data_IF_094661796295
#
_entry.id   IF_094661796295
#
_cell.length_a   1.000
_cell.length_b   1.000
_cell.length_c   1.000
_cell.angle_alpha   90.00
_cell.angle_beta   90.00
_cell.angle_gamma   90.00
#
_symmetry.space_group_name_H-M   'P 1'
#
loop_
_entity.id
_entity.type
_entity.pdbx_description
1 polymer ?
#
# COMPACT_ATOMS: atom_id res chain seq x y z
N UNK A 1 9.36 28.21 -38.54
CA UNK A 1 8.52 26.86 -37.75
C UNK A 1 6.94 26.94 -38.75
N UNK A 2 5.99 26.14 -39.06
CA UNK A 2 5.22 26.36 -39.01
C UNK A 2 3.66 26.96 -37.95
N UNK A 3 3.12 27.80 -38.46
CA UNK A 3 2.29 28.66 -37.14
C UNK A 3 1.34 27.79 -36.48
N UNK A 4 1.32 27.65 -34.79
CA UNK A 4 0.76 26.95 -34.36
C UNK A 4 -0.48 27.31 -34.06
N UNK A 5 -1.68 26.80 -35.29
CA UNK A 5 -3.26 27.36 -35.38
C UNK A 5 -3.81 26.44 -34.33
N UNK A 6 -5.18 27.30 -33.58
CA UNK A 6 -6.20 26.86 -32.73
C UNK A 6 -7.38 26.79 -33.21
N UNK A 7 -8.23 25.76 -33.42
CA UNK A 7 -10.00 26.53 -33.79
C UNK A 7 -10.69 26.86 -32.53
N UNK A 8 -11.63 27.40 -32.64
CA UNK A 8 -12.45 27.11 -31.16
C UNK A 8 -12.61 25.81 -30.16
N UNK A 9 -12.19 24.83 -30.86
CA UNK A 9 -12.65 23.33 -30.44
C UNK A 9 -11.25 22.38 -31.00
N UNK A 10 -10.39 22.20 -29.87
CA UNK A 10 -9.64 21.32 -29.77
C UNK A 10 -9.20 19.53 -29.17
N UNK A 11 -8.82 18.95 -29.92
CA UNK A 11 -8.59 17.72 -29.02
C UNK A 11 -6.81 17.76 -28.08
N UNK A 12 -6.98 17.50 -26.71
CA UNK A 12 -5.91 17.51 -25.97
C UNK A 12 -5.55 16.37 -25.22
N UNK A 13 -4.62 16.23 -24.48
CA UNK A 13 -4.28 15.13 -23.38
C UNK A 13 -3.46 16.02 -22.13
N UNK A 14 -4.21 15.54 -20.90
CA UNK A 14 -3.55 16.02 -19.65
C UNK A 14 -2.88 14.80 -18.89
N UNK A 15 -1.33 14.60 -19.55
CA UNK A 15 -0.17 13.21 -19.10
C UNK A 15 -0.51 12.80 -17.48
N UNK A 16 -0.57 14.27 -16.86
CA UNK A 16 -0.17 14.06 -15.11
C UNK A 16 -1.33 13.31 -14.49
N UNK A 17 -2.93 14.03 -15.69
CA UNK A 17 -4.36 13.19 -15.05
C UNK A 17 -4.36 12.39 -15.83
N UNK A 18 -3.60 11.50 -16.56
CA UNK A 18 -4.13 9.73 -17.21
C UNK A 18 -4.99 10.10 -17.82
N UNK A 19 -5.15 11.60 -18.42
CA UNK A 19 -6.28 11.75 -19.53
C UNK A 19 -5.75 11.75 -20.69
N UNK A 20 -5.66 10.92 -21.70
CA UNK A 20 -5.17 10.41 -22.85
C UNK A 20 -5.70 11.31 -23.82
N UNK A 21 -7.14 11.62 -23.80
CA UNK A 21 -7.94 12.65 -24.84
C UNK A 21 -8.96 13.22 -24.34
N UNK A 22 -8.82 14.75 -24.22
CA UNK A 22 -9.89 15.31 -23.74
C UNK A 22 -10.41 16.47 -25.19
N UNK A 23 -11.72 16.30 -25.20
CA UNK A 23 -11.97 18.08 -26.14
C UNK A 23 -12.76 18.86 -25.52
N UNK A 24 -11.71 19.78 -25.56
CA UNK A 24 -11.73 21.51 -24.68
C UNK A 24 -11.92 22.33 -25.75
N UNK A 25 -12.74 23.60 -25.35
CA UNK A 25 -13.31 24.87 -25.96
C UNK A 25 -12.38 25.73 -25.57
N UNK A 26 -11.59 25.98 -26.88
CA UNK A 26 -10.80 27.60 -27.15
C UNK A 26 -11.22 28.60 -26.86
N UNK A 27 -10.90 29.38 -25.39
CA UNK A 27 -12.11 30.18 -24.81
C UNK A 27 -10.96 31.68 -24.44
N UNK A 28 -10.58 32.36 -25.15
CA UNK A 28 -9.93 33.36 -24.95
C UNK A 28 -10.99 34.76 -24.02
N UNK A 29 -11.93 34.04 -23.79
CA UNK A 29 -12.84 35.05 -23.01
C UNK A 29 -12.44 34.60 -21.23
N UNK A 30 -12.42 33.40 -21.62
CA UNK A 30 -11.90 32.52 -19.71
C UNK A 30 -10.37 32.87 -19.91
N UNK A 31 -9.98 33.56 -18.20
CA UNK A 31 -8.74 34.08 -18.06
C UNK A 31 -7.86 32.72 -17.80
N UNK A 32 -8.51 31.70 -16.80
CA UNK A 32 -7.58 30.72 -16.77
C UNK A 32 -8.73 29.57 -17.38
N UNK A 33 -7.78 28.45 -17.34
CA UNK A 33 -8.71 26.97 -18.18
C UNK A 33 -9.60 26.10 -16.43
N UNK A 34 -10.87 25.61 -17.30
CA UNK A 34 -11.02 25.14 -16.46
C UNK A 34 -11.52 23.45 -16.82
N UNK A 35 -11.31 22.88 -15.65
CA UNK A 35 -11.41 21.28 -16.12
C UNK A 35 -12.64 20.88 -15.25
N UNK A 36 -13.71 19.99 -16.12
CA UNK A 36 -14.83 18.94 -15.25
C UNK A 36 -14.03 18.07 -14.01
N UNK A 37 -14.81 18.62 -13.37
CA UNK A 37 -14.47 17.54 -11.84
C UNK A 37 -15.35 17.19 -11.10
N UNK A 38 -15.38 16.19 -10.02
CA UNK A 38 -16.45 15.80 -9.27
C UNK A 38 -16.33 15.36 -7.86
N UNK A 39 -16.31 14.99 -7.07
CA UNK A 39 -16.03 14.60 -5.50
C UNK A 39 -14.91 15.02 -4.85
N UNK A 40 -14.80 16.50 -5.46
CA UNK A 40 -13.15 17.40 -5.14
C UNK A 40 -12.97 17.28 -3.60
N UNK A 41 -12.35 16.37 -3.14
CA UNK A 41 -11.61 16.50 -2.02
C UNK A 41 -9.96 16.80 -1.60
N UNK A 42 -9.81 17.81 -0.92
CA UNK A 42 -8.50 18.15 -0.59
C UNK A 42 -8.04 17.04 0.85
N UNK A 43 -6.85 16.72 0.37
CA UNK A 43 -5.78 15.84 1.46
C UNK A 43 -4.53 16.24 1.57
N UNK A 44 -4.15 15.57 2.33
CA UNK A 44 -2.50 15.66 2.59
C UNK A 44 -1.98 16.88 3.86
N UNK A 45 -0.65 16.67 4.17
CA UNK A 45 -0.19 17.88 4.94
C UNK A 45 -0.40 19.60 4.79
N UNK A 46 -0.45 20.17 5.39
CA UNK A 46 -0.45 21.85 5.34
C UNK A 46 1.07 22.10 4.28
N UNK A 47 1.96 21.46 4.35
CA UNK A 47 3.38 21.56 3.57
C UNK A 47 3.28 21.10 2.32
N UNK A 48 1.99 19.97 2.19
CA UNK A 48 1.77 19.44 0.46
C UNK A 48 0.77 19.33 0.81
N UNK A 49 -0.03 20.37 0.42
CA UNK A 49 -1.57 20.04 -0.31
C UNK A 49 -2.04 19.35 -0.84
N UNK A 50 -2.84 18.08 -1.13
CA UNK A 50 -3.20 17.61 -2.54
C UNK A 50 -5.22 17.65 -2.26
N UNK A 51 -5.29 17.47 -3.89
CA UNK A 51 -6.57 17.63 -4.29
C UNK A 51 -7.14 16.13 -5.43
N UNK A 52 -8.03 15.07 -4.88
CA UNK A 52 -8.51 14.24 -5.50
C UNK A 52 -9.56 14.48 -5.98
N UNK A 53 -9.75 14.11 -7.35
CA UNK A 53 -11.42 14.43 -8.02
C UNK A 53 -11.40 13.59 -8.95
N UNK A 54 -12.57 13.06 -9.41
CA UNK A 54 -12.87 12.37 -10.54
C UNK A 54 -13.74 12.81 -11.57
N UNK A 55 -13.30 12.61 -12.96
CA UNK A 55 -13.84 12.94 -14.43
C UNK A 55 -14.51 12.13 -15.64
N UNK A 56 -15.99 12.75 -15.67
CA UNK A 56 -16.31 12.02 -17.09
C UNK A 56 -15.63 12.57 -18.37
N UNK A 57 -14.33 12.13 -18.47
CA UNK A 57 -13.60 12.93 -20.24
C UNK A 57 -14.66 12.96 -21.11
N UNK A 58 -15.71 11.96 -21.68
CA UNK A 58 -16.78 11.59 -22.36
C UNK A 58 -18.17 11.92 -21.98
N UNK A 59 -18.63 13.02 -22.23
CA UNK A 59 -19.93 13.40 -22.06
C UNK A 59 -20.84 12.71 -22.34
N UNK A 60 -20.88 11.69 -23.52
CA UNK A 60 -21.90 10.74 -23.89
C UNK A 60 -21.81 9.45 -22.91
N UNK A 61 -20.50 9.00 -22.05
CA UNK A 61 -20.28 7.85 -21.47
C UNK A 61 -20.00 8.45 -19.93
N UNK A 62 -21.23 8.16 -19.16
CA UNK A 62 -20.92 8.63 -17.59
C UNK A 62 -20.28 7.19 -16.91
N UNK A 63 -20.13 6.04 -17.45
CA UNK A 63 -19.69 5.14 -17.23
C UNK A 63 -18.20 5.36 -17.07
N UNK A 64 -17.46 6.10 -17.71
CA UNK A 64 -15.93 6.08 -17.87
C UNK A 64 -15.40 7.56 -16.90
N UNK A 65 -15.03 6.55 -16.01
CA UNK A 65 -14.69 7.92 -14.48
C UNK A 65 -12.82 7.11 -14.51
N UNK A 66 -12.59 8.62 -14.15
CA UNK A 66 -11.23 8.65 -14.46
C UNK A 66 -10.91 9.54 -12.86
N UNK A 67 -10.39 8.30 -11.94
CA UNK A 67 -9.79 9.39 -10.69
C UNK A 67 -8.45 9.63 -10.39
N UNK A 68 -8.76 11.42 -10.69
CA UNK A 68 -6.93 12.17 -10.73
C UNK A 68 -7.08 12.33 -8.93
N UNK A 69 -5.62 12.58 -9.02
CA UNK A 69 -4.72 13.72 -7.51
C UNK A 69 -3.78 14.55 -8.18
N UNK A 70 -3.46 15.69 -8.00
CA UNK A 70 -2.36 16.55 -8.17
C UNK A 70 -2.59 17.42 -7.08
N UNK A 71 -0.89 17.49 -6.87
CA UNK A 71 -0.73 19.19 -5.74
C UNK A 71 -1.56 20.45 -5.96
N UNK A 72 -2.22 20.43 -4.88
CA UNK A 72 -3.01 21.81 -4.41
C UNK A 72 -2.46 22.56 -4.73
N UNK A 73 -2.45 23.38 -6.36
CA UNK A 73 -1.48 25.00 -5.96
C UNK A 73 -1.89 26.08 -5.44
N UNK A 74 -3.46 26.65 -5.50
CA UNK A 74 -4.32 27.38 -4.73
C UNK A 74 -5.67 27.20 -4.48
N UNK A 75 -6.56 27.95 -4.12
CA UNK A 75 -8.01 28.16 -4.24
C UNK A 75 -8.01 29.98 -4.56
N UNK A 76 -9.07 29.91 -5.72
CA UNK A 76 -9.15 31.26 -6.41
C UNK A 76 -10.66 31.34 -6.78
N UNK A 77 -11.15 32.33 -6.30
CA UNK A 77 -12.60 32.81 -6.79
C UNK A 77 -12.53 32.99 -8.43
N UNK A 78 -13.86 32.47 -8.78
CA UNK A 78 -13.74 32.40 -10.26
C UNK A 78 -15.48 32.58 -10.40
N UNK A 79 -15.34 34.02 -11.33
CA UNK A 79 -16.56 34.38 -11.52
C UNK A 79 -16.98 33.66 -13.10
N UNK A 80 -17.66 32.89 -13.66
CA UNK A 80 -18.50 32.62 -14.74
C UNK A 80 -19.50 33.58 -15.76
N UNK A 81 -19.68 33.76 -16.57
CA UNK A 81 -20.18 34.57 -17.62
C UNK A 81 -21.17 34.33 -17.52
N UNK A 82 -22.44 33.86 -16.61
CA UNK A 82 -23.51 33.78 -16.17
C UNK A 82 -23.43 34.35 -15.07
N UNK A 83 -22.41 35.27 -14.32
CA UNK A 83 -22.31 36.33 -13.20
C UNK A 83 -22.14 35.26 -11.89
N UNK A 84 -22.33 34.01 -12.12
CA UNK A 84 -22.01 32.95 -10.44
C UNK A 84 -20.80 33.16 -10.31
N UNK A 85 -20.65 33.39 -9.34
CA UNK A 85 -18.85 33.36 -8.43
C UNK A 85 -18.59 31.98 -7.59
N UNK A 86 -17.65 31.25 -7.44
CA UNK A 86 -17.36 30.38 -7.16
C UNK A 86 -15.87 30.01 -6.76
N UNK A 87 -15.55 29.61 -5.39
CA UNK A 87 -14.13 28.99 -4.85
C UNK A 87 -14.10 27.65 -5.35
N UNK A 88 -12.52 27.84 -6.30
CA UNK A 88 -11.98 26.43 -7.01
C UNK A 88 -10.57 26.02 -6.75
N UNK A 89 -10.43 25.10 -6.50
CA UNK A 89 -9.12 24.70 -6.58
C UNK A 89 -8.85 24.94 -7.53
N UNK A 90 -6.92 25.25 -7.93
CA UNK A 90 -6.57 25.35 -8.95
C UNK A 90 -5.28 23.93 -8.65
N UNK A 91 -4.90 23.62 -9.67
CA UNK A 91 -4.09 22.85 -9.68
C UNK A 91 -2.89 23.19 -10.94
N UNK A 92 -1.77 22.30 -11.08
CA UNK A 92 -0.89 22.91 -12.75
C UNK A 92 -0.73 21.16 -12.97
N UNK A 93 -0.90 20.93 -14.20
CA UNK A 93 -0.64 20.12 -15.34
C UNK A 93 -0.07 20.27 -16.36
N UNK A 94 1.02 19.54 -16.93
CA UNK A 94 1.36 19.79 -18.49
C UNK A 94 0.37 19.52 -19.29
N UNK A 95 0.05 20.04 -20.21
CA UNK A 95 -0.77 19.86 -21.72
C UNK A 95 -0.28 19.36 -22.70
N UNK A 96 -0.68 18.23 -23.48
CA UNK A 96 -0.28 18.21 -24.30
C UNK A 96 -0.75 18.64 -25.96
N UNK A 97 -0.73 18.65 -26.49
CA UNK A 97 -1.55 19.42 -28.36
C UNK A 97 -0.41 19.45 -29.40
N UNK A 98 -1.04 18.83 -30.57
CA UNK A 98 -0.13 19.16 -31.69
C UNK A 98 1.11 18.55 -31.59
N UNK A 99 1.64 17.78 -30.42
CA UNK A 99 3.02 17.55 -30.27
C UNK A 99 3.57 18.35 -29.68
N UNK A 100 3.48 19.30 -29.29
CA UNK A 100 4.18 20.45 -27.84
C UNK A 100 3.38 19.96 -26.53
N UNK A 101 4.16 19.89 -25.66
CA UNK A 101 3.89 19.87 -24.15
C UNK A 101 4.08 21.00 -23.22
N UNK A 102 3.31 21.79 -22.48
CA UNK A 102 3.64 22.94 -22.11
C UNK A 102 2.76 22.64 -20.77
N UNK A 103 3.52 23.52 -19.34
CA UNK A 103 2.35 23.65 -18.28
C UNK A 103 1.27 24.51 -18.12
N UNK A 104 0.32 24.40 -17.78
CA UNK A 104 -1.17 25.54 -17.36
C UNK A 104 -1.68 24.96 -16.36
N UNK A 105 -2.33 25.98 -15.68
CA UNK A 105 -2.71 26.32 -14.66
C UNK A 105 -4.36 25.99 -14.59
N UNK A 106 -4.91 25.13 -13.91
CA UNK A 106 -6.43 24.47 -14.98
C UNK A 106 -7.25 24.15 -13.07
N UNK A 107 -8.66 25.25 -13.24
CA UNK A 107 -9.42 25.22 -12.11
C UNK A 107 -10.42 23.83 -12.53
N UNK A 108 -10.80 23.29 -11.00
CA UNK A 108 -11.50 22.14 -11.10
C UNK A 108 -12.79 22.36 -11.01
N UNK A 109 -13.94 22.22 -11.46
CA UNK A 109 -15.29 22.33 -10.81
C UNK A 109 -16.32 21.32 -11.76
N UNK A 110 -17.64 21.77 -11.25
CA UNK A 110 -18.55 20.73 -11.95
C UNK A 110 -18.94 21.06 -13.22
N UNK A 111 -18.63 20.56 -14.45
CA UNK A 111 -19.11 20.96 -15.46
C UNK A 111 -20.15 19.92 -16.30
N UNK A 112 -20.54 18.80 -15.60
CA UNK A 112 -21.49 17.92 -16.18
C UNK A 112 -22.49 18.07 -16.93
N UNK A 113 -23.42 18.93 -17.32
CA UNK A 113 -24.45 19.69 -18.07
C UNK A 113 -23.98 20.39 -19.20
N UNK A 114 -22.45 20.31 -19.33
CA UNK A 114 -21.72 21.52 -20.13
C UNK A 114 -21.33 20.25 -21.42
N UNK A 115 -21.24 20.66 -22.51
CA UNK A 115 -20.91 19.91 -24.12
C UNK A 115 -19.96 19.86 -23.81
N UNK A 116 -18.57 20.41 -23.05
CA UNK A 116 -17.54 20.56 -23.31
C UNK A 116 -16.94 20.14 -21.40
N UNK A 117 -15.92 19.03 -21.35
CA UNK A 117 -15.37 19.03 -20.50
C UNK A 117 -14.16 19.87 -20.04
N UNK A 118 -14.30 20.56 -20.62
CA UNK A 118 -12.68 21.59 -20.25
C UNK A 118 -12.90 22.65 -21.40
N UNK A 119 -12.52 24.04 -20.49
CA UNK A 119 -12.18 25.28 -21.68
C UNK A 119 -10.64 25.45 -21.41
N UNK A 120 -9.74 25.81 -22.68
CA UNK A 120 -8.51 25.92 -22.88
C UNK A 120 -8.45 28.09 -22.72
N UNK A 121 -8.40 28.26 -21.46
CA UNK A 121 -8.53 29.63 -21.24
C UNK A 121 -7.06 30.59 -21.98
N UNK A 122 -7.03 31.81 -22.15
CA UNK A 122 -6.09 32.81 -22.48
C UNK A 122 -4.18 32.64 -21.88
N UNK A 123 -4.56 31.79 -20.47
CA UNK A 123 -3.43 31.45 -19.45
C UNK A 123 -2.65 30.51 -19.95
N UNK A 124 -3.72 29.57 -21.25
CA UNK A 124 -2.75 28.52 -21.10
C UNK A 124 -2.23 28.60 -22.82
N UNK A 125 -2.61 29.53 -23.60
CA UNK A 125 -1.93 29.91 -24.62
C UNK A 125 -0.25 30.92 -24.72
N UNK A 126 0.21 29.72 -25.91
CA UNK A 126 1.62 30.96 -25.54
C UNK A 126 1.58 31.34 -26.76
N UNK A 127 2.12 32.47 -26.46
CA UNK A 127 2.15 34.17 -27.66
C UNK A 127 2.76 33.50 -29.06
N UNK A 128 2.93 32.35 -29.40
CA UNK A 128 3.27 31.96 -30.90
C UNK A 128 1.99 31.03 -32.06
N UNK A 129 0.71 31.22 -30.40
CA UNK A 129 -0.08 30.55 -30.80
C UNK A 129 -1.48 31.61 -31.24
N UNK A 130 -1.80 31.15 -32.60
CA UNK A 130 -3.11 32.03 -33.31
C UNK A 130 -4.21 31.00 -32.77
N UNK A 131 -5.28 31.56 -32.53
CA UNK A 131 -7.07 31.27 -32.61
C UNK A 131 -7.26 31.49 -33.73
N UNK A 132 -7.91 30.58 -34.28
CA UNK A 132 -8.91 30.62 -35.82
C UNK A 132 -9.86 30.57 -35.66
N UNK A 133 -11.21 31.48 -35.09
CA UNK A 133 -12.11 31.29 -34.76
C UNK A 133 -13.55 30.24 -35.29
N UNK A 134 -13.16 30.91 -36.46
CA UNK A 134 -14.00 29.82 -37.53
C UNK A 134 -14.00 28.83 -37.79
N UNK A 135 -12.59 28.15 -37.57
CA UNK A 135 -11.86 26.95 -37.77
C UNK A 135 -12.20 25.95 -36.15
N UNK A 136 -12.43 24.83 -36.76
CA UNK A 136 -12.42 23.67 -35.56
C UNK A 136 -11.15 22.43 -35.99
N UNK A 137 -10.55 22.12 -34.58
CA UNK A 137 -9.46 20.62 -35.10
C UNK A 137 -8.60 20.98 -35.86
N UNK A 138 -7.94 21.95 -35.68
CA UNK A 138 -6.50 22.16 -35.90
C UNK A 138 -5.25 21.35 -36.05
N UNK A 139 -5.45 21.05 -34.55
CA UNK A 139 -4.81 20.27 -34.39
C UNK A 139 -5.05 18.71 -34.60
N UNK A 140 -4.33 17.55 -34.33
CA UNK A 140 -4.19 16.09 -34.64
C UNK A 140 -5.62 15.38 -33.82
N UNK A 141 -6.48 15.09 -34.49
CA UNK A 141 -7.64 14.40 -33.39
C UNK A 141 -7.19 13.11 -32.85
N UNK A 142 -8.07 13.38 -31.09
CA UNK A 142 -7.81 12.06 -30.50
C UNK A 142 -9.24 10.94 -30.52
N UNK A 143 -9.25 10.30 -29.58
CA UNK A 143 -10.46 9.43 -29.87
C UNK A 143 -10.44 9.29 -28.24
N UNK A 144 -11.90 8.81 -27.90
CA UNK A 144 -12.03 8.18 -26.37
C UNK A 144 -11.85 7.07 -26.54
N UNK A 145 -12.09 6.32 -27.41
CA UNK A 145 -11.71 4.40 -27.92
C UNK A 145 -10.09 4.50 -26.83
N UNK A 146 -9.16 5.65 -26.80
CA UNK A 146 -7.70 5.12 -26.08
C UNK A 146 -8.38 4.63 -24.96
N UNK A 147 -9.33 5.38 -24.08
CA UNK A 147 -9.66 5.00 -22.51
C UNK A 147 -9.77 3.67 -22.53
N UNK A 148 -10.62 2.94 -23.58
CA UNK A 148 -11.35 1.03 -23.54
C UNK A 148 -9.73 0.80 -23.77
N UNK A 149 -8.60 1.38 -24.74
CA UNK A 149 -7.57 0.39 -24.72
C UNK A 149 -6.44 0.34 -23.74
N UNK A 150 -6.18 1.70 -23.07
CA UNK A 150 -4.88 2.03 -22.27
C UNK A 150 -5.46 1.96 -21.08
N UNK A 151 -6.76 1.82 -20.48
CA UNK A 151 -6.77 1.73 -18.99
C UNK A 151 -6.39 -0.10 -18.74
N UNK A 152 -6.27 -0.86 -19.61
CA UNK A 152 -5.68 -2.69 -19.56
C UNK A 152 -3.95 -2.24 -19.65
N UNK A 153 -3.29 -0.97 -19.58
CA UNK A 153 -1.47 -1.32 -19.75
C UNK A 153 -1.02 -0.33 -18.86
N UNK A 154 -1.55 0.59 -18.36
CA UNK A 154 -0.80 1.93 -17.26
C UNK A 154 -1.32 1.68 -15.55
N UNK A 155 -0.67 1.61 -14.81
CA UNK A 155 -0.85 1.47 -13.18
C UNK A 155 -1.71 3.29 -13.44
N UNK A 156 -3.07 3.56 -12.72
CA UNK A 156 -3.51 4.54 -12.71
C UNK A 156 -2.55 5.27 -11.39
N UNK A 157 -1.91 6.26 -11.69
CA UNK A 157 -0.89 7.46 -11.17
C UNK A 157 -1.65 7.97 -10.20
N UNK A 158 -3.19 7.59 -9.47
CA UNK A 158 -3.82 8.13 -8.32
C UNK A 158 -2.76 8.43 -6.71
N UNK A 159 -2.46 9.89 -6.33
CA UNK A 159 -1.87 9.73 -5.33
C UNK A 159 -2.67 9.26 -4.07
N UNK A 160 -2.24 8.27 -2.95
CA UNK A 160 -2.99 7.81 -2.25
C UNK A 160 -2.86 8.49 -1.11
N UNK A 161 -4.07 8.77 -0.39
CA UNK A 161 -3.79 8.80 1.34
C UNK A 161 -3.55 7.66 2.26
N UNK A 162 -2.50 7.56 2.65
CA UNK A 162 -1.94 6.53 3.63
C UNK A 162 -2.01 7.18 4.82
N UNK A 163 -1.64 6.14 6.05
CA UNK A 163 -1.69 6.63 7.11
C UNK A 163 -0.39 5.38 7.69
N UNK A 164 0.54 5.75 9.06
CA UNK A 164 1.36 4.92 9.49
C UNK A 164 0.95 4.69 10.46
N UNK A 165 0.32 3.63 11.63
CA UNK A 165 0.12 3.69 12.71
C UNK A 165 1.55 3.37 13.80
N UNK A 166 2.16 4.17 14.43
CA UNK A 166 3.53 4.20 14.75
C UNK A 166 3.10 5.23 16.40
N UNK A 167 3.69 4.75 17.54
CA UNK A 167 4.40 5.95 18.38
C UNK A 167 5.83 6.00 18.10
N UNK A 168 6.62 5.65 17.60
CA UNK A 168 8.21 5.78 17.18
C UNK A 168 7.80 6.65 15.62
N UNK A 169 7.48 7.83 15.34
CA UNK A 169 7.68 8.78 14.26
C UNK A 169 8.99 8.58 13.69
N UNK A 170 10.06 9.06 14.31
CA UNK A 170 11.59 9.56 14.15
C UNK A 170 12.08 8.09 13.94
N UNK A 171 11.98 6.84 14.14
CA UNK A 171 12.71 5.77 13.83
C UNK A 171 12.59 5.95 12.50
N UNK A 172 14.02 5.16 11.92
CA UNK A 172 14.36 4.79 10.73
C UNK A 172 13.26 4.36 9.68
N UNK A 173 12.43 3.51 9.69
CA UNK A 173 11.93 2.87 9.43
C UNK A 173 10.37 3.48 8.71
N UNK A 174 9.97 4.27 10.33
CA UNK A 174 8.69 5.06 9.96
C UNK A 174 9.39 6.08 8.65
N UNK A 175 10.76 6.97 9.02
CA UNK A 175 10.86 8.13 7.77
C UNK A 175 11.17 7.56 6.49
N UNK A 176 12.21 5.91 6.28
CA UNK A 176 12.05 5.63 5.16
C UNK A 176 10.58 5.79 4.44
N UNK A 177 9.52 4.85 5.16
CA UNK A 177 8.12 4.63 4.48
C UNK A 177 8.07 6.02 4.03
N UNK A 178 7.63 6.94 5.01
CA UNK A 178 7.08 8.23 4.77
C UNK A 178 7.65 9.08 3.14
N UNK A 179 9.33 9.29 3.18
CA UNK A 179 10.02 9.37 2.05
C UNK A 179 9.78 8.64 0.81
N UNK A 180 9.53 7.15 1.09
CA UNK A 180 9.26 6.33 -0.06
C UNK A 180 7.84 6.70 -0.71
N UNK A 181 7.14 6.69 -0.11
CA UNK A 181 5.65 7.23 -0.03
C UNK A 181 5.24 8.61 -1.01
N UNK A 182 6.61 9.27 -0.22
CA UNK A 182 6.27 10.92 -0.71
C UNK A 182 7.16 10.93 -2.09
N UNK A 183 8.20 10.28 -2.43
CA UNK A 183 8.63 10.36 -3.71
C UNK A 183 8.13 9.54 -4.33
N UNK A 184 7.15 9.03 -4.49
CA UNK A 184 5.82 8.36 -5.65
C UNK A 184 4.51 8.88 -5.59
N UNK A 185 4.83 10.47 -4.96
CA UNK A 185 3.77 10.90 -5.27
C UNK A 185 2.47 10.70 -4.40
N UNK A 186 2.78 10.27 -3.23
CA UNK A 186 1.61 9.74 -2.15
C UNK A 186 2.00 11.01 -0.68
N UNK A 187 0.55 11.23 -0.24
CA UNK A 187 1.27 11.73 1.29
C UNK A 187 0.76 10.36 2.55
N UNK A 188 2.00 10.28 3.24
CA UNK A 188 1.18 9.71 4.44
C UNK A 188 1.28 10.50 6.07
N UNK A 189 0.21 10.18 6.72
CA UNK A 189 0.08 10.48 8.00
C UNK A 189 0.73 9.41 9.06
N UNK A 190 1.54 10.06 9.97
CA UNK A 190 1.86 9.65 11.22
C UNK A 190 1.05 9.97 12.19
N UNK A 191 0.45 8.90 12.45
CA UNK A 191 -0.67 8.72 13.73
C UNK A 191 0.00 7.90 14.85
N UNK A 192 -0.63 8.28 16.05
CA UNK A 192 0.34 7.38 17.20
C UNK A 192 -1.16 6.64 17.57
N UNK A 193 -0.51 5.75 17.38
CA UNK A 193 -2.27 4.66 18.01
C UNK A 193 -2.76 4.79 19.41
N UNK A 194 -1.83 5.02 20.02
CA UNK A 194 -2.24 5.32 21.37
C UNK A 194 -3.04 6.16 22.01
N UNK A 195 -3.46 7.03 21.22
CA UNK A 195 -4.20 8.32 21.46
C UNK A 195 -5.03 8.00 20.14
N UNK A 196 -5.38 7.30 19.44
CA UNK A 196 -6.57 6.86 18.70
C UNK A 196 -7.70 6.08 19.41
N UNK A 197 -8.86 6.61 19.37
CA UNK A 197 -10.00 6.31 20.04
C UNK A 197 -11.05 5.59 19.20
N UNK A 198 -12.18 4.82 18.90
CA UNK A 198 -13.08 4.63 18.47
C UNK A 198 -14.15 4.42 18.95
N UNK A 199 -15.25 5.17 18.08
CA UNK A 199 -17.10 5.70 18.32
C UNK A 199 -17.50 3.96 16.95
N UNK A 200 -17.86 2.76 18.19
CA UNK A 200 -18.38 1.32 17.26
C UNK A 200 -19.56 1.58 17.41
N UNK A 201 -20.08 1.92 15.75
CA UNK A 201 -21.24 1.56 15.55
C UNK A 201 -21.53 0.60 14.71
N UNK A 202 -23.01 0.18 14.27
CA UNK A 202 -23.59 -0.80 13.33
C UNK A 202 -23.47 0.02 11.98
N UNK A 203 -23.53 0.95 11.85
CA UNK A 203 -23.67 1.57 10.50
C UNK A 203 -22.71 2.92 11.26
N UNK A 204 -21.63 3.60 10.31
CA UNK A 204 -20.82 4.48 10.33
C UNK A 204 -19.99 4.25 11.75
N UNK A 205 -19.24 3.41 11.73
CA UNK A 205 -17.81 3.31 12.94
C UNK A 205 -16.48 4.30 12.52
N UNK A 206 -16.11 5.12 13.38
CA UNK A 206 -15.31 5.39 12.92
C UNK A 206 -13.71 5.68 13.96
N UNK A 207 -12.68 5.78 13.81
CA UNK A 207 -11.30 6.08 14.46
C UNK A 207 -11.94 7.38 14.43
N UNK A 208 -11.13 8.00 16.01
CA UNK A 208 -11.21 9.17 15.54
C UNK A 208 -9.49 9.65 16.53
N UNK A 209 -8.63 10.86 16.52
CA UNK A 209 -7.95 11.15 16.73
C UNK A 209 -7.79 12.46 17.15
N UNK A 210 -6.98 13.04 18.53
CA UNK A 210 -6.90 14.21 18.99
C UNK A 210 -8.63 15.29 18.93
N UNK A 211 -9.69 14.75 19.41
CA UNK A 211 -10.87 14.89 19.22
C UNK A 211 -11.57 15.38 18.03
N UNK A 212 -11.19 14.22 16.80
CA UNK A 212 -11.88 14.75 15.11
C UNK A 212 -11.74 13.38 14.96
N UNK A 213 -12.79 12.80 13.80
CA UNK A 213 -13.07 11.85 13.18
C UNK A 213 -11.76 11.81 12.43
N UNK A 214 -11.17 10.64 12.57
CA UNK A 214 -9.92 10.63 11.23
C UNK A 214 -10.67 10.14 9.51
N UNK A 215 -9.93 10.83 8.82
CA UNK A 215 -10.07 10.71 7.13
C UNK A 215 -10.50 9.57 6.83
N UNK A 216 -10.84 8.78 5.71
CA UNK A 216 -10.84 7.94 4.80
C UNK A 216 -9.26 7.88 4.61
N UNK A 217 -8.74 6.71 4.38
CA UNK A 217 -7.41 6.63 4.40
C UNK A 217 -7.36 5.32 3.58
N UNK A 218 -6.75 5.37 1.76
CA UNK A 218 -6.48 4.33 0.78
C UNK A 218 -5.69 2.93 1.83
N UNK A 219 -4.94 3.01 2.63
CA UNK A 219 -4.15 2.35 3.23
C UNK A 219 -3.21 2.31 4.89
N UNK A 220 -3.12 1.56 5.32
CA UNK A 220 -2.62 1.57 6.65
C UNK A 220 -1.83 1.09 7.07
N UNK A 221 -0.30 1.18 7.19
CA UNK A 221 0.89 0.64 8.02
C UNK A 221 0.73 0.68 9.18
N UNK A 222 0.41 -0.58 9.41
CA UNK A 222 0.29 -0.82 11.25
C UNK A 222 1.80 -0.96 11.50
N UNK A 223 2.35 0.12 12.54
CA UNK A 223 4.20 -0.49 13.25
C UNK A 223 3.97 -0.63 14.76
N UNK A 224 2.89 -1.81 14.98
CA UNK A 224 2.42 -1.82 16.44
C UNK A 224 3.78 -2.37 17.12
N UNK A 225 3.64 -1.62 18.18
CA UNK A 225 5.07 -1.87 19.09
C UNK A 225 4.40 -3.14 20.41
N UNK A 226 5.33 -4.08 20.77
CA UNK A 226 4.94 -5.10 21.58
C UNK A 226 4.11 -5.00 22.78
N UNK A 227 4.34 -4.03 23.45
CA UNK A 227 3.63 -3.28 25.03
C UNK A 227 2.43 -2.37 24.47
N UNK A 228 1.35 -2.50 23.64
CA UNK A 228 0.53 -1.67 22.97
C UNK A 228 -0.36 -3.23 21.67
N UNK A 229 -0.15 -4.27 21.71
CA UNK A 229 -0.52 -4.86 20.60
C UNK A 229 -2.09 -5.29 20.94
N UNK A 230 -2.28 -6.16 22.10
CA UNK A 230 -4.25 -5.60 22.00
C UNK A 230 -4.75 -4.46 21.55
N UNK A 231 -4.30 -3.13 22.48
CA UNK A 231 -4.80 -1.71 21.85
C UNK A 231 -4.48 -1.81 20.49
N UNK A 232 -3.91 -1.46 19.38
CA UNK A 232 -3.37 -1.41 18.24
C UNK A 232 -3.90 -2.29 17.62
N UNK A 233 -4.17 -3.80 17.85
CA UNK A 233 -4.91 -4.77 16.68
C UNK A 233 -6.29 -4.44 17.00
N UNK A 234 -6.91 -3.66 17.78
CA UNK A 234 -8.06 -3.42 17.86
C UNK A 234 -8.31 -2.49 17.06
N UNK A 235 -7.24 -1.06 17.16
CA UNK A 235 -7.18 0.35 16.49
C UNK A 235 -7.24 -0.55 14.70
N UNK A 236 -6.56 -1.13 14.28
CA UNK A 236 -6.37 -1.65 12.84
C UNK A 236 -7.37 -2.40 12.24
N UNK A 237 -8.48 -2.86 13.19
CA UNK A 237 -9.40 -4.07 13.08
C UNK A 237 -10.73 -3.16 12.94
N UNK A 238 -10.52 -1.94 13.35
CA UNK A 238 -11.22 -0.75 12.92
C UNK A 238 -11.25 -0.24 11.41
N UNK A 239 -9.66 0.17 11.29
CA UNK A 239 -9.59 0.35 10.03
C UNK A 239 -9.99 -0.73 8.69
N UNK A 240 -9.96 -2.18 9.14
CA UNK A 240 -9.98 -2.98 8.55
C UNK A 240 -11.47 -3.18 8.26
N UNK A 241 -12.58 -2.73 9.58
CA UNK A 241 -14.08 -2.68 9.20
C UNK A 241 -14.42 -1.55 8.75
N UNK A 242 -14.14 -0.07 8.58
CA UNK A 242 -14.18 0.45 7.16
C UNK A 242 -13.43 0.13 5.69
N UNK A 243 -13.39 -1.18 5.56
CA UNK A 243 -12.52 -0.83 4.25
C UNK A 243 -11.16 -0.95 4.00
N UNK A 244 -10.68 -0.20 5.27
CA UNK A 244 -9.28 0.38 4.70
C UNK A 244 -8.03 -0.53 4.77
N UNK A 245 -7.32 -1.03 3.34
CA UNK A 245 -6.46 -1.76 3.10
C UNK A 245 -5.23 -1.75 4.36
N UNK A 246 -4.82 -2.50 5.32
CA UNK A 246 -3.72 -2.61 6.08
C UNK A 246 -2.69 -3.56 5.74
N UNK A 247 -1.87 -3.49 5.59
CA UNK A 247 -0.65 -3.73 5.25
C UNK A 247 -0.22 -5.33 5.95
N UNK A 248 -0.67 -4.92 7.65
CA UNK A 248 -0.10 -6.42 8.32
C UNK A 248 -1.85 -6.00 8.89
N UNK A 249 -2.91 -6.89 8.68
CA UNK A 249 -3.78 -7.01 8.96
C UNK A 249 -3.80 -7.60 10.74
N UNK A 250 -4.73 -7.23 11.50
CA UNK A 250 -5.12 -7.25 12.69
C UNK A 250 -4.56 -8.82 13.25
N UNK A 251 -5.69 -9.83 12.36
CA UNK A 251 -4.73 -11.20 12.82
C UNK A 251 -4.17 -11.99 12.89
N UNK A 252 -2.83 -11.25 11.63
CA UNK A 252 -1.71 -11.41 11.26
C UNK A 252 -0.68 -10.75 12.50
N UNK A 253 -1.16 -9.87 12.77
CA UNK A 253 -0.31 -9.02 14.13
C UNK A 253 -0.65 -10.06 15.09
N UNK A 254 -1.73 -9.89 15.74
CA UNK A 254 -2.20 -10.93 16.65
C UNK A 254 -1.41 -12.31 16.93
N UNK A 255 -1.79 -13.23 15.69
CA UNK A 255 -1.08 -14.38 15.22
C UNK A 255 0.54 -14.09 15.70
N UNK A 256 1.24 -13.10 14.90
CA UNK A 256 2.58 -13.40 14.71
C UNK A 256 2.97 -12.99 16.18
N UNK A 257 2.96 -12.25 16.66
CA UNK A 257 3.04 -12.17 18.42
C UNK A 257 2.81 -12.94 19.30
N UNK A 258 1.72 -13.81 19.12
CA UNK A 258 2.14 -15.16 20.09
C UNK A 258 2.75 -15.59 19.43
N UNK A 259 3.98 -16.33 20.82
CA UNK A 259 4.78 -17.41 20.06
C UNK A 259 4.27 -18.63 20.31
N UNK A 260 3.09 -19.03 20.61
CA UNK A 260 2.57 -20.42 21.34
C UNK A 260 1.55 -20.42 19.56
N UNK A 261 1.08 -19.50 19.72
CA UNK A 261 0.24 -19.38 18.30
C UNK A 261 0.58 -19.74 17.00
N UNK A 262 1.69 -18.66 16.97
CA UNK A 262 2.60 -18.93 15.67
C UNK A 262 3.34 -20.20 15.74
N UNK A 263 3.58 -20.68 16.28
CA UNK A 263 4.52 -22.30 16.20
C UNK A 263 3.05 -23.34 15.43
N UNK A 264 1.88 -23.67 16.29
CA UNK A 264 0.77 -23.91 16.47
C UNK A 264 0.04 -23.44 14.85
N UNK A 265 0.18 -22.72 14.54
CA UNK A 265 -0.02 -22.13 12.79
C UNK A 265 0.75 -22.63 11.82
N UNK A 266 2.46 -22.73 12.50
CA UNK A 266 3.34 -23.33 11.74
C UNK A 266 3.44 -24.76 11.46
N UNK A 267 2.95 -25.17 12.31
CA UNK A 267 3.07 -26.83 12.68
C UNK A 267 1.23 -27.27 11.49
N UNK A 268 0.36 -26.58 11.88
CA UNK A 268 -0.67 -27.02 11.12
C UNK A 268 -0.86 -26.25 9.17
N UNK A 269 0.53 -25.98 8.91
CA UNK A 269 0.40 -25.52 7.84
C UNK A 269 2.00 -26.60 7.15
N UNK A 270 2.13 -27.56 7.96
CA UNK A 270 3.45 -28.26 8.12
C UNK A 270 4.80 -27.75 7.17
N UNK A 271 4.69 -26.53 8.28
CA UNK A 271 6.42 -25.66 7.83
C UNK A 271 7.29 -26.08 8.68
N UNK A 272 8.36 -25.93 8.40
CA UNK A 272 9.40 -26.60 9.28
C UNK A 272 10.12 -25.68 10.05
N UNK A 273 9.63 -26.36 11.52
CA UNK A 273 10.23 -25.48 12.70
C UNK A 273 10.93 -26.38 13.75
N UNK A 274 11.84 -25.80 14.41
CA UNK A 274 12.17 -26.36 15.24
C UNK A 274 11.26 -27.54 16.67
N UNK A 275 11.86 -28.88 17.06
CA UNK A 275 10.80 -29.40 17.85
C UNK A 275 10.30 -28.51 18.94
N UNK A 276 9.30 -28.21 19.13
CA UNK A 276 8.70 -27.65 20.13
C UNK A 276 7.81 -28.08 21.05
N UNK A 277 8.29 -28.11 22.48
CA UNK A 277 6.78 -28.26 23.59
C UNK A 277 6.88 -26.77 23.82
N UNK A 278 5.21 -26.92 24.77
CA UNK A 278 5.03 -25.92 25.65
C UNK A 278 4.43 -26.21 27.17
N UNK A 279 4.97 -25.12 27.96
CA UNK A 279 4.14 -25.59 29.49
C UNK A 279 3.99 -24.34 30.26
N UNK A 280 3.74 -24.71 31.48
CA UNK A 280 3.26 -23.60 32.35
C UNK A 280 3.97 -24.45 34.09
N UNK A 281 3.16 -25.32 33.92
CA UNK A 281 3.89 -25.94 35.36
C UNK A 281 3.84 -27.67 35.39
N UNK A 282 4.66 -27.90 34.56
CA UNK A 282 4.42 -29.46 34.25
C UNK A 282 5.50 -29.77 35.67
N UNK A 283 4.22 -30.87 36.01
CA UNK A 283 5.25 -31.80 37.24
C UNK A 283 6.41 -33.59 36.39
N UNK A 284 6.36 -32.76 35.45
CA UNK A 284 7.22 -33.87 34.86
C UNK A 284 8.24 -33.37 33.86
N UNK A 285 8.92 -32.29 34.40
CA UNK A 285 10.32 -31.56 33.50
C UNK A 285 10.93 -32.38 32.74
N UNK A 286 11.00 -34.04 33.17
CA UNK A 286 11.91 -34.79 32.38
C UNK A 286 11.14 -34.87 31.21
N UNK A 287 9.86 -35.13 30.91
CA UNK A 287 9.15 -35.72 29.81
C UNK A 287 9.17 -34.55 29.03
N UNK A 288 9.06 -33.51 29.27
CA UNK A 288 9.12 -32.00 28.57
C UNK A 288 10.30 -32.23 27.57
N UNK A 289 11.43 -32.54 28.25
CA UNK A 289 12.87 -32.48 27.56
C UNK A 289 12.99 -33.46 26.76
N UNK A 290 12.26 -34.62 27.21
CA UNK A 290 12.54 -35.78 26.36
C UNK A 290 11.25 -35.71 25.15
N UNK A 291 10.59 -35.28 24.88
CA UNK A 291 9.75 -34.68 23.68
C UNK A 291 10.35 -33.84 22.75
N UNK A 292 10.92 -33.08 23.32
CA UNK A 292 11.64 -31.86 22.46
C UNK A 292 13.29 -32.94 21.42
N UNK A 293 13.93 -34.31 22.26
CA UNK A 293 14.93 -34.76 21.91
C UNK A 293 16.24 -34.50 22.86
N UNK A 294 15.54 -34.07 24.12
CA UNK A 294 16.71 -34.14 24.85
C UNK A 294 17.79 -32.83 24.87
N UNK A 295 18.74 -32.75 25.81
CA UNK A 295 19.74 -31.60 25.67
C UNK A 295 20.99 -31.68 24.62
N UNK A 296 21.49 -30.48 23.84
CA UNK A 296 20.93 -29.19 24.20
C UNK A 296 19.78 -28.66 23.99
N UNK A 297 18.97 -27.56 24.21
CA UNK A 297 17.66 -27.04 24.16
C UNK A 297 18.05 -25.62 24.57
N UNK A 298 16.79 -24.69 24.24
CA UNK A 298 16.14 -23.79 24.17
C UNK A 298 15.25 -23.23 24.66
N UNK A 299 15.26 -22.61 25.91
CA UNK A 299 13.72 -22.37 26.82
C UNK A 299 13.65 -20.88 26.73
N UNK A 300 12.26 -20.71 26.24
CA UNK A 300 11.96 -19.38 26.11
C UNK A 300 10.72 -18.92 26.62
N UNK A 301 10.35 -17.91 27.78
CA UNK A 301 9.21 -17.30 28.37
C UNK A 301 8.74 -16.26 26.96
N UNK A 302 7.63 -16.60 26.84
CA UNK A 302 6.51 -16.09 26.09
C UNK A 302 6.64 -14.39 26.83
N UNK A 303 6.20 -13.96 27.77
CA UNK A 303 6.29 -12.86 27.88
C UNK A 303 7.45 -12.07 28.22
N UNK A 304 8.42 -12.23 27.10
CA UNK A 304 9.44 -11.68 27.24
C UNK A 304 9.60 -10.39 25.74
N UNK A 305 10.42 -9.62 25.80
CA UNK A 305 10.80 -8.96 24.65
C UNK A 305 12.23 -9.04 24.58
N UNK A 306 13.01 -8.48 23.36
CA UNK A 306 14.26 -8.48 22.38
C UNK A 306 14.97 -9.48 23.34
N UNK A 307 14.73 -10.71 23.18
CA UNK A 307 15.46 -11.92 23.92
C UNK A 307 15.74 -12.28 25.38
N UNK A 308 15.35 -11.31 26.35
CA UNK A 308 15.72 -11.25 27.37
C UNK A 308 14.73 -12.92 27.62
N UNK A 309 14.82 -13.51 28.79
CA UNK A 309 13.90 -14.68 28.94
C UNK A 309 14.09 -16.07 27.93
N UNK A 310 15.48 -15.86 26.80
CA UNK A 310 15.72 -16.74 26.34
C UNK A 310 16.79 -17.59 26.51
N UNK A 311 17.05 -19.12 27.18
CA UNK A 311 18.08 -19.66 27.72
C UNK A 311 18.47 -20.43 26.96
N UNK A 312 19.80 -21.03 26.53
CA UNK A 312 20.25 -22.20 26.34
C UNK A 312 20.66 -23.37 27.38
N UNK A 313 20.16 -24.36 27.52
CA UNK A 313 20.49 -25.26 28.34
C UNK A 313 21.18 -26.36 27.67
N UNK A 314 22.55 -26.47 28.14
CA UNK A 314 23.72 -27.61 27.48
C UNK A 314 23.14 -29.37 27.76
N UNK A 315 22.52 -29.10 29.16
CA UNK A 315 22.75 -30.51 30.02
C UNK A 315 21.08 -30.52 30.38
N UNK A 316 20.56 -31.70 30.36
CA UNK A 316 19.32 -32.12 31.29
C UNK A 316 19.34 -31.36 32.45
N UNK A 317 20.00 -31.37 33.05
CA UNK A 317 19.74 -30.91 34.66
C UNK A 317 20.14 -29.20 34.56
N UNK A 318 20.66 -28.94 33.90
CA UNK A 318 20.35 -27.45 33.41
C UNK A 318 19.30 -26.79 33.13
N UNK A 319 18.72 -27.43 31.86
CA UNK A 319 17.63 -28.09 31.66
C UNK A 319 16.47 -27.81 32.65
N UNK A 320 16.39 -28.86 33.44
CA UNK A 320 15.56 -29.32 34.49
C UNK A 320 15.82 -27.85 35.67
N UNK A 321 16.75 -27.35 36.03
CA UNK A 321 16.67 -26.28 36.65
C UNK A 321 15.97 -24.78 36.24
N UNK A 322 16.55 -24.66 35.16
CA UNK A 322 15.97 -23.52 34.19
C UNK A 322 13.96 -23.25 34.14
N UNK A 323 13.66 -24.49 33.85
CA UNK A 323 12.36 -25.01 34.30
C UNK A 323 11.13 -24.99 35.54
N UNK A 324 12.54 -25.32 36.57
CA UNK A 324 12.17 -25.10 37.92
C UNK A 324 11.72 -23.62 38.43
N UNK A 325 12.73 -22.78 38.02
CA UNK A 325 13.06 -21.33 38.14
C UNK A 325 11.37 -20.90 37.44
N UNK A 326 11.25 -21.38 36.47
CA UNK A 326 10.11 -20.66 35.30
C UNK A 326 8.89 -21.10 36.34
N UNK A 327 8.71 -23.01 36.36
CA UNK A 327 7.38 -22.63 37.61
C UNK A 327 7.18 -22.04 38.26
N UNK A 328 8.35 -21.46 39.46
CA UNK A 328 8.30 -20.50 40.71
C UNK A 328 7.61 -19.23 40.02
N UNK A 329 8.01 -18.35 39.22
CA UNK A 329 7.34 -17.73 39.05
C UNK A 329 5.86 -17.90 37.80
N UNK A 330 5.76 -19.03 37.96
CA UNK A 330 4.61 -19.26 37.33
C UNK A 330 4.15 -18.79 35.75
N UNK A 331 4.82 -18.50 35.08
CA UNK A 331 5.32 -18.25 33.91
C UNK A 331 5.07 -19.38 32.76
N UNK A 332 4.61 -19.02 31.77
CA UNK A 332 4.41 -19.91 30.53
C UNK A 332 6.03 -19.98 29.78
N UNK A 333 5.76 -20.93 29.30
CA UNK A 333 7.66 -21.13 28.87
C UNK A 333 7.42 -22.33 27.30
N UNK A 334 8.23 -22.01 26.10
CA UNK A 334 8.34 -22.56 25.46
C UNK A 334 10.38 -23.48 25.36
N UNK A 335 9.65 -25.04 25.44
CA UNK A 335 11.24 -25.51 25.22
C UNK A 335 11.26 -25.98 23.65
N UNK A 336 12.67 -26.08 23.02
CA UNK A 336 12.44 -25.81 21.84
C UNK A 336 14.26 -26.93 21.99
N UNK A 337 14.21 -27.93 20.58
CA UNK A 337 15.08 -28.61 19.96
C UNK A 337 16.69 -27.42 19.49
N UNK A 338 17.86 -27.28 20.12
CA UNK A 338 18.56 -26.80 19.41
C UNK A 338 18.88 -27.05 18.46
N UNK A 339 19.17 -26.14 17.61
CA UNK A 339 19.74 -26.31 15.98
C UNK A 339 21.22 -26.29 16.09
N UNK A 340 21.93 -27.13 16.55
CA UNK A 340 23.08 -26.96 16.44
C UNK A 340 24.36 -26.49 15.37
N UNK A 341 23.73 -27.07 14.05
CA UNK A 341 23.99 -26.60 12.52
C UNK A 341 23.74 -25.32 11.92
N UNK A 342 23.10 -24.23 12.94
CA UNK A 342 22.81 -22.73 12.66
C UNK A 342 24.28 -22.09 13.26
N UNK A 343 24.90 -22.92 14.08
CA UNK A 343 26.36 -22.24 14.48
C UNK A 343 25.78 -20.32 14.82
N UNK A 344 24.92 -20.31 15.64
CA UNK A 344 24.65 -18.82 16.12
C UNK A 344 24.67 -17.90 15.04
N UNK A 345 24.06 -18.60 13.96
CA UNK A 345 23.55 -17.58 12.94
C UNK A 345 22.28 -17.91 12.81
N UNK A 346 21.89 -16.79 11.92
CA UNK A 346 20.41 -17.05 10.92
C UNK A 346 20.09 -15.90 9.89
N UNK A 347 19.03 -16.59 9.44
CA UNK A 347 18.65 -15.69 8.03
C UNK A 347 16.82 -14.94 8.13
N UNK A 348 17.43 -13.79 8.11
CA UNK A 348 16.05 -13.18 8.19
C UNK A 348 15.70 -12.64 7.17
N UNK A 349 14.82 -13.50 6.35
CA UNK A 349 14.04 -13.03 4.61
C UNK A 349 13.33 -11.77 5.15
N UNK A 350 13.07 -11.00 4.78
CA UNK A 350 12.13 -9.74 4.56
C UNK A 350 11.17 -10.62 3.26
N UNK A 351 9.77 -10.68 3.66
CA UNK A 351 8.57 -10.75 2.56
C UNK A 351 7.57 -9.50 2.43
N UNK A 352 7.32 -9.53 1.18
CA UNK A 352 6.49 -8.63 0.67
C UNK A 352 5.82 -8.79 -0.34
N UNK A 353 4.09 -9.08 -0.40
CA UNK A 353 3.53 -9.26 -1.24
C UNK A 353 3.69 -10.71 -1.64
N UNK A 354 4.06 -11.63 -0.96
CA UNK A 354 3.99 -13.22 -0.91
C UNK A 354 5.50 -13.05 -1.77
N UNK A 355 6.34 -12.21 -1.82
CA UNK A 355 8.17 -12.59 -2.68
C UNK A 355 9.14 -12.01 -1.55
N UNK A 356 10.06 -12.96 -1.30
CA UNK A 356 11.01 -12.84 -0.85
C UNK A 356 11.90 -11.48 -1.44
N UNK A 357 11.78 -10.29 -1.01
CA UNK A 357 12.73 -9.24 -1.34
C UNK A 357 13.92 -8.74 -1.15
N UNK A 358 14.43 -9.10 0.61
CA UNK A 358 16.03 -9.14 0.96
C UNK A 358 15.64 -10.15 1.90
N UNK A 359 17.22 -10.00 2.18
CA UNK A 359 17.51 -11.57 2.97
C UNK A 359 18.58 -11.28 3.38
N UNK A 360 18.81 -11.28 4.53
CA UNK A 360 20.43 -10.74 5.82
C UNK A 360 20.86 -12.18 6.58
N UNK A 361 22.19 -12.42 6.57
CA UNK A 361 22.37 -13.60 7.72
C UNK A 361 22.67 -12.86 8.91
N UNK A 362 22.21 -12.75 10.26
CA UNK A 362 22.91 -12.44 11.32
C UNK A 362 23.56 -12.90 11.72
N UNK A 363 24.75 -12.85 12.87
CA UNK A 363 25.64 -13.50 13.57
C UNK A 363 25.47 -12.94 15.06
N UNK A 364 25.93 -13.69 16.30
CA UNK A 364 25.57 -13.53 17.74
C UNK A 364 26.95 -12.64 17.84
N UNK A 365 27.17 -12.78 18.92
CA UNK A 365 28.63 -12.41 19.52
C UNK A 365 29.63 -13.08 19.87
N UNK A 366 30.71 -13.77 19.44
CA UNK A 366 31.57 -14.94 19.82
C UNK A 366 30.68 -15.78 20.94
N UNK A 367 30.25 -15.29 21.80
CA UNK A 367 29.69 -16.27 23.20
C UNK A 367 27.83 -15.99 23.36
N UNK A 368 27.62 -15.89 22.35
CA UNK A 368 25.71 -15.83 22.45
C UNK A 368 25.48 -15.95 21.21
N UNK A 369 24.81 -17.32 21.70
CA UNK A 369 24.25 -18.01 20.58
C UNK A 369 23.14 -17.49 19.92
N UNK A 370 22.93 -16.54 20.11
CA UNK A 370 21.09 -15.60 19.52
C UNK A 370 22.23 -14.34 18.58
N UNK A 371 21.06 -14.62 17.85
CA UNK A 371 21.96 -13.63 16.52
C UNK A 371 21.24 -12.09 16.64
N UNK A 372 20.21 -11.67 17.33
CA UNK A 372 19.84 -10.13 17.39
C UNK A 372 20.77 -9.17 17.09
N UNK A 373 20.18 -8.39 15.93
CA UNK A 373 21.18 -7.33 15.77
C UNK A 373 21.39 -6.13 16.86
N UNK A 374 20.40 -5.88 17.91
CA UNK A 374 19.98 -5.10 18.44
C UNK A 374 20.94 -5.65 19.68
N UNK A 375 21.44 -6.67 19.79
CA UNK A 375 22.33 -7.21 21.08
C UNK A 375 24.08 -6.97 20.87
N UNK A 376 23.76 -6.16 19.46
CA UNK A 376 25.74 -6.44 19.15
C UNK A 376 26.03 -7.16 18.24
N UNK A 377 25.22 -7.95 17.19
CA UNK A 377 25.17 -9.10 16.60
C UNK A 377 25.60 -8.20 14.79
N UNK A 378 26.35 -8.57 13.89
CA UNK A 378 26.37 -8.11 12.60
C UNK A 378 25.30 -9.00 11.75
N UNK A 379 25.45 -7.93 10.83
CA UNK A 379 24.38 -8.47 9.55
C UNK A 379 25.37 -8.39 8.27
N UNK A 380 25.26 -9.35 7.42
CA UNK A 380 25.99 -9.83 5.93
C UNK A 380 25.40 -10.30 5.05
N UNK A 381 25.07 -10.08 3.84
CA UNK A 381 24.55 -9.99 2.37
C UNK A 381 24.40 -11.98 2.58
N UNK A 382 23.37 -12.55 2.34
CA UNK A 382 23.22 -13.53 1.93
C UNK A 382 22.27 -14.16 1.03
N UNK A 383 22.91 -15.23 0.34
CA UNK A 383 22.23 -15.92 -0.54
C UNK A 383 21.45 -16.98 -0.31
N UNK A 384 20.12 -17.01 -0.18
CA UNK A 384 18.90 -17.83 0.36
C UNK A 384 18.87 -19.20 -0.67
N UNK A 385 18.58 -20.23 -0.58
CA UNK A 385 18.30 -21.09 -1.45
C UNK A 385 16.70 -21.24 -1.87
N UNK A 386 16.45 -22.27 -2.63
CA UNK A 386 14.54 -21.90 -3.33
C UNK A 386 13.88 -22.71 -2.20
N UNK A 387 14.58 -23.47 -1.20
CA UNK A 387 13.83 -24.37 0.11
C UNK A 387 13.54 -22.96 1.07
N UNK A 388 14.87 -22.29 1.60
CA UNK A 388 14.62 -21.09 2.59
C UNK A 388 13.69 -19.92 2.05
N UNK A 389 13.29 -19.77 0.85
CA UNK A 389 12.64 -19.03 0.13
C UNK A 389 11.16 -19.35 0.10
N UNK A 390 10.89 -20.62 -0.07
CA UNK A 390 9.75 -21.18 -0.14
C UNK A 390 9.56 -21.20 1.15
N UNK A 391 9.92 -21.48 2.17
CA UNK A 391 9.80 -21.43 3.65
C UNK A 391 9.08 -20.43 4.28
N UNK A 392 10.16 -19.18 3.86
CA UNK A 392 9.49 -17.73 4.68
C UNK A 392 8.02 -17.70 3.76
N UNK A 393 8.27 -17.89 2.17
CA UNK A 393 6.85 -17.30 1.78
C UNK A 393 5.35 -17.83 2.32
N UNK A 394 6.12 -18.98 2.56
CA UNK A 394 4.86 -20.14 3.06
C UNK A 394 4.22 -19.85 4.68
N UNK A 395 5.29 -18.90 5.58
CA UNK A 395 5.31 -18.80 6.68
C UNK A 395 4.34 -17.54 6.53
N UNK A 396 4.85 -16.50 5.61
CA UNK A 396 4.20 -14.76 5.80
C UNK A 396 2.87 -15.54 5.59
N UNK A 397 2.76 -16.00 4.57
CA UNK A 397 0.89 -16.53 3.84
C UNK A 397 0.34 -17.45 4.86
N UNK A 398 0.70 -18.44 5.68
CA UNK A 398 0.12 -18.64 6.69
C UNK A 398 -0.07 -17.70 8.02
N UNK A 399 0.89 -16.84 8.14
CA UNK A 399 0.26 -15.42 9.06
C UNK A 399 -0.75 -14.63 8.51
N UNK A 400 -1.47 -14.51 7.15
CA UNK A 400 -1.80 -13.68 6.79
C UNK A 400 -1.17 -12.66 6.60
N UNK A 401 0.11 -12.27 6.46
CA UNK A 401 0.97 -10.94 6.30
C UNK A 401 1.28 -10.87 4.87
N UNK A 402 1.16 -9.49 4.54
CA UNK A 402 1.65 -8.95 3.16
C UNK A 402 2.74 -8.65 3.57
N UNK A 403 3.08 -7.86 4.71
CA UNK A 403 4.49 -7.40 4.92
C UNK A 403 5.43 -8.24 6.53
N UNK A 404 6.21 -9.22 6.54
CA UNK A 404 6.91 -9.77 7.10
C UNK A 404 8.13 -10.14 7.46
N UNK A 405 8.94 -10.22 8.20
CA UNK A 405 10.13 -10.71 8.80
C UNK A 405 10.27 -11.93 9.10
N UNK A 406 10.97 -12.87 8.31
CA UNK A 406 10.82 -14.20 8.76
C UNK A 406 12.04 -14.84 9.05
N UNK A 407 12.08 -15.40 10.28
CA UNK A 407 13.42 -15.48 10.42
C UNK A 407 13.63 -16.94 10.50
N UNK A 408 15.03 -17.65 10.06
CA UNK A 408 15.18 -18.88 9.45
C UNK A 408 16.51 -19.55 9.77
N UNK A 409 16.58 -21.11 10.28
CA UNK A 409 17.69 -21.62 11.02
C UNK A 409 18.12 -22.92 10.05
N UNK A 410 19.05 -22.67 9.66
CA UNK A 410 19.47 -23.58 8.48
C UNK A 410 20.25 -25.28 9.34
N UNK A 411 19.09 -26.19 8.95
CA UNK A 411 19.05 -27.57 9.65
C UNK A 411 19.48 -28.35 8.88
N UNK A 412 19.88 -29.71 8.95
CA UNK A 412 20.06 -30.61 8.25
C UNK A 412 18.76 -31.66 7.94
N UNK A 413 17.90 -31.22 8.06
CA UNK A 413 16.69 -31.55 6.94
C UNK A 413 15.81 -30.60 6.55
N UNK A 414 16.45 -29.58 6.27
CA UNK A 414 16.06 -27.87 5.57
C UNK A 414 15.69 -27.37 6.79
N UNK A 415 15.50 -26.22 5.94
CA UNK A 415 15.22 -24.40 6.72
C UNK A 415 13.87 -24.77 7.90
N UNK A 416 14.15 -24.45 9.22
CA UNK A 416 13.07 -24.23 9.80
C UNK A 416 13.31 -22.62 10.48
N UNK A 417 11.79 -22.54 10.45
CA UNK A 417 11.18 -20.85 10.88
C UNK A 417 11.01 -20.98 12.69
N UNK A 418 11.99 -19.84 12.90
CA UNK A 418 11.89 -19.56 14.40
C UNK A 418 11.40 -18.58 14.59
N UNK A 419 10.95 -17.40 13.48
CA UNK A 419 9.68 -16.18 14.10
C UNK A 419 9.01 -16.03 12.90
N UNK A 420 7.93 -15.43 13.49
CA UNK A 420 7.56 -14.25 12.12
C UNK A 420 7.64 -13.30 12.47
N UNK A 421 7.94 -12.01 11.90
CA UNK A 421 7.63 -10.64 12.64
C UNK A 421 6.45 -9.75 11.63
N UNK A 422 5.16 -9.37 12.20
CA UNK A 422 4.84 -8.47 11.35
C UNK A 422 4.98 -6.89 11.52
N UNK A 423 5.97 -6.38 11.88
CA UNK A 423 6.12 -5.03 11.87
C UNK A 423 8.08 -5.26 12.14
N UNK A 424 8.59 -5.91 10.77
CA UNK A 424 9.84 -5.74 10.93
C UNK A 424 10.85 -4.67 10.76
N UNK A 425 12.13 -4.36 11.50
CA UNK A 425 12.48 -3.19 11.17
C UNK A 425 13.47 -2.96 9.64
N UNK A 426 13.68 -1.73 9.11
CA UNK A 426 14.06 -1.59 7.62
C UNK A 426 15.45 -1.51 7.71
N UNK A 427 15.97 -0.79 8.74
CA UNK A 427 17.47 -0.30 8.62
C UNK A 427 18.43 -1.10 8.32
N UNK A 428 18.62 -2.30 9.14
CA UNK A 428 19.69 -3.67 8.64
C UNK A 428 19.63 -4.06 7.36
N UNK A 429 18.44 -4.30 6.91
CA UNK A 429 18.30 -4.80 5.75
C UNK A 429 18.11 -4.16 4.81
N UNK A 430 17.97 -2.96 4.81
CA UNK A 430 18.47 -1.86 3.36
C UNK A 430 19.65 -1.52 4.01
N UNK A 431 20.63 -1.43 4.95
CA UNK A 431 21.74 -1.19 4.50
C UNK A 431 22.80 -2.18 3.99
N UNK A 432 22.15 -3.91 4.47
CA UNK A 432 22.83 -5.12 3.91
C UNK A 432 22.69 -5.14 2.40
N UNK A 433 21.53 -5.27 2.30
CA UNK A 433 20.83 -5.52 1.33
C UNK A 433 21.16 -4.37 -0.41
N UNK A 434 21.40 -3.16 0.08
CA UNK A 434 21.49 -1.88 -0.34
C UNK A 434 19.98 -1.74 -1.74
N UNK A 435 18.98 -2.54 -1.20
CA UNK A 435 17.61 -2.62 -1.96
C UNK A 435 16.63 -1.29 -1.21
N UNK A 436 15.68 -0.22 -1.70
CA UNK A 436 14.93 0.59 -1.59
C UNK A 436 13.78 -0.11 -0.95
N UNK A 437 13.44 -0.89 0.29
CA UNK A 437 12.46 -1.78 0.52
C UNK A 437 11.70 -1.21 0.85
N UNK A 438 11.78 -0.29 1.65
CA UNK A 438 10.53 1.17 1.68
C UNK A 438 9.89 1.48 0.43
N UNK A 439 10.43 1.67 -1.03
CA UNK A 439 9.45 1.94 -2.23
C UNK A 439 8.71 0.49 -2.88
N UNK A 440 9.41 -0.45 -2.62
CA UNK A 440 8.86 -1.88 -2.92
C UNK A 440 7.70 -1.88 -1.92
N UNK A 441 7.77 -1.95 -0.87
CA UNK A 441 6.48 -1.89 0.19
C UNK A 441 5.41 -0.25 -0.69
N UNK A 442 6.04 0.19 -0.56
CA UNK A 442 5.08 1.76 -1.45
C UNK A 442 4.36 0.56 -2.68
N UNK A 443 5.24 0.43 -3.29
CA UNK A 443 4.81 0.09 -4.41
C UNK A 443 3.71 -1.23 -4.39
N UNK A 444 3.85 -2.24 -3.15
CA UNK A 444 2.76 -3.08 -3.20
C UNK A 444 1.58 -2.28 -2.66
N UNK A 445 1.38 -1.69 -1.61
CA UNK A 445 0.52 -0.78 -1.43
C UNK A 445 -0.42 -0.76 -2.72
N UNK A 446 0.30 0.35 -3.84
CA UNK A 446 -0.23 1.11 -4.75
C UNK A 446 -1.14 -0.19 -5.51
N UNK A 447 -0.21 -1.42 -6.25
CA UNK A 447 -1.21 -2.42 -6.43
C UNK A 447 -2.61 -3.20 -5.95
N UNK A 448 -2.40 -2.70 -4.17
CA UNK A 448 -3.43 -3.41 -3.90
C UNK A 448 -4.56 -3.03 -3.76
N UNK A 449 -4.34 -1.51 -3.63
CA UNK A 449 -5.25 -0.58 -3.64
C UNK A 449 -5.94 -0.05 -5.05
N UNK A 450 -4.87 -0.30 -5.94
CA UNK A 450 -5.60 -0.15 -7.35
C UNK A 450 -7.61 -0.43 -7.96
N UNK A 451 -8.01 0.79 -8.23
CA UNK A 451 -8.74 0.72 -9.53
C UNK A 451 -8.73 -0.51 -9.74
N UNK A 452 -10.27 -1.49 -9.79
CA UNK A 452 -10.48 -2.64 -10.65
C UNK A 452 -10.55 -1.95 -12.03
N UNK A 453 -10.12 -2.16 -13.18
CA UNK A 453 -10.12 -1.81 -14.34
C UNK A 453 -11.65 -1.87 -14.39
N UNK A 454 -12.79 -0.81 -15.37
CA UNK A 454 -14.27 -1.21 -15.90
C UNK A 454 -14.12 -2.43 -16.60
N UNK A 455 -15.21 -3.78 -16.22
CA UNK A 455 -15.31 -4.78 -17.39
C UNK A 455 -15.69 -4.54 -18.30
N UNK A 456 -15.44 -5.06 -19.87
CA UNK A 456 -15.49 -4.76 -21.07
C UNK A 456 -16.96 -4.89 -21.08
N UNK A 457 -17.83 -3.57 -21.77
CA UNK A 457 -19.01 -4.06 -22.09
C UNK A 457 -18.95 -5.24 -23.35
N UNK A 458 -20.02 -6.55 -22.83
CA UNK A 458 -20.13 -7.62 -23.52
C UNK A 458 -20.74 -6.76 -25.02
N UNK A 459 -19.86 -7.40 -25.90
CA UNK A 459 -20.75 -7.18 -27.75
C UNK A 459 -22.23 -7.68 -27.76
N UNK A 460 -22.73 -7.04 -27.04
CA UNK A 460 -24.41 -7.42 -27.31
C UNK A 460 -24.85 -6.17 -28.59
N UNK A 461 -25.43 -7.06 -29.50
CA UNK A 461 -25.92 -7.08 -30.51
C UNK A 461 -25.72 -5.54 -31.45
N UNK A 462 -24.82 -5.52 -32.28
CA UNK A 462 -25.45 -4.90 -33.68
C UNK A 462 -27.23 -4.84 -34.51
N UNK A 463 -27.41 -3.97 -34.27
CA UNK A 463 -28.77 -3.45 -34.27
C UNK A 463 -28.97 -3.61 -35.51
N UNK A 464 -29.90 -4.52 -36.56
CA UNK A 464 -29.82 -5.30 -37.19
C UNK A 464 -30.44 -3.63 -38.34
N UNK A 465 -29.60 -3.56 -39.69
CA UNK A 465 -29.60 -2.77 -40.60
C UNK A 465 -31.24 -2.58 -41.03
N UNK A 466 -31.52 -1.13 -40.69
CA UNK A 466 -32.81 -0.61 -41.67
C UNK A 466 -33.09 -1.41 -42.61
N UNK A 467 -34.01 -1.89 -43.08
CA UNK A 467 -34.86 -2.60 -44.34
C UNK A 467 -35.25 -1.26 -45.11
N UNK A 468 -34.31 -1.04 -45.75
CA UNK A 468 -34.88 -0.18 -46.93
C UNK A 468 -36.15 -0.53 -47.97
N UNK A 469 -37.45 -0.80 -47.55
CA UNK A 469 -38.42 -1.09 -48.11
C UNK A 469 -39.02 -0.04 -49.10
N UNK A 470 -38.30 -0.13 -50.64
CA UNK A 470 -39.02 0.69 -51.03
C UNK A 470 -40.09 -0.24 -51.68
N UNK A 471 -41.09 0.51 -51.98
CA UNK A 471 -42.63 0.87 -52.47
C UNK A 471 -42.79 -0.21 -53.67
N UNK A 472 -43.68 -1.39 -53.48
CA UNK A 472 -44.00 -2.38 -54.66
C UNK A 472 -45.53 -1.73 -54.18
N UNK A 473 -45.97 -1.27 -55.71
CA UNK A 473 -47.62 -1.45 -56.37
C UNK A 473 -48.41 -3.00 -56.37
N UNK A 474 -49.62 -2.69 -55.44
CA UNK A 474 -50.40 -3.74 -56.07
C UNK A 474 -50.78 -3.67 -56.99
N UNK A 475 -51.47 -4.76 -58.03
CA UNK A 475 -51.67 -5.17 -59.23
C UNK A 475 -53.56 -5.22 -58.49
N UNK A 476 -54.54 -4.59 -59.18
CA UNK A 476 -55.85 -4.47 -59.02
C UNK A 476 -56.36 -6.35 -59.38
N UNK A 477 -57.38 -7.06 -58.90
CA UNK A 477 -58.80 -7.43 -58.85
C UNK A 477 -59.44 -7.56 -57.79
#
# INVERSE_FOLDING_TARGET
>A
MPQFTLGWEEWLSLPDLDLPAIRAKVDTGAKTSALHAFAIEPFGSAERPMVRFAIHPDPQDTGLEIICSAPLKDRREITSSNGETEMRFVIETDVTMGGRTWPIEVTLTDRGGMAYRMLLGRSALLPEMIVAPAQRLQQPQLSYDVYHASLRQRPHRRALRLAILTREAENYSTRRLIEAAEARGHTMEVIDTSRCYMNIRAIGGEVHYDGRPLPHYDAVIPRIGASITSYGTAVVRQFESLGTYCLAGSEGITVSRDKLHAHQVLARHRIGMPTTAFARSPKDSGNVIAVVGGAPLVLKLLESTQGKGVVLAETKKAAESVISAFQGLKADFLVQSFVKEAAGEDIRCLVVGGKVVAAMRRRGKPDDFRSNLHQGGTAEPVRISKHEREAAIKAARAMRLDLAGVDLLRGADGPKVLEVNSSPGLEGIERVSRKDIAGLIVAHIEAKVAPRPPRPRSRTRRDPPEASGLAAEAPEM
#
